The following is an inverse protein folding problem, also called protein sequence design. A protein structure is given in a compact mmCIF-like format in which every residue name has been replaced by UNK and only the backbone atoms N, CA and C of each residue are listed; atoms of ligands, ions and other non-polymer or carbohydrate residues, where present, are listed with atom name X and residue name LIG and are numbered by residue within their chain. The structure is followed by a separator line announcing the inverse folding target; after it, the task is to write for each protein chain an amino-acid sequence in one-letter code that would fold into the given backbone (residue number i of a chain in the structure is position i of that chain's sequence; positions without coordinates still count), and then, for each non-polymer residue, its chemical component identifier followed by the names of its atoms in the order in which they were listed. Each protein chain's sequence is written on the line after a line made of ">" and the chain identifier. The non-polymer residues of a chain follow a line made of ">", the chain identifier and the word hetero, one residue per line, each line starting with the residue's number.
data_IF_990804520592
#
_entry.id   IF_990804520592
#
_cell.length_a   1.000
_cell.length_b   1.000
_cell.length_c   1.000
_cell.angle_alpha   90.00
_cell.angle_beta   90.00
_cell.angle_gamma   90.00
#
_symmetry.space_group_name_H-M   'P 1'
#
loop_
_entity.id
_entity.type
_entity.pdbx_description
1 polymer ?
#
# COMPACT_ATOMS: atom_id res chain seq x y z
N UNK A 1 4.39 55.32 -0.50
CA UNK A 1 3.45 54.45 -0.91
C UNK A 1 3.50 52.88 -0.50
N UNK A 2 2.39 52.47 -0.24
CA UNK A 2 2.23 50.91 0.23
C UNK A 2 2.15 50.11 -1.07
N UNK A 3 2.62 48.95 -1.40
CA UNK A 3 2.42 47.72 -2.12
C UNK A 3 3.19 46.62 -1.95
N UNK A 4 2.43 45.97 -0.29
CA UNK A 4 1.93 44.48 -1.00
C UNK A 4 2.94 43.55 -1.59
N UNK A 5 3.20 42.97 -0.49
CA UNK A 5 4.31 41.01 -0.37
C UNK A 5 2.75 40.01 -0.80
N UNK A 6 2.69 39.94 -1.89
CA UNK A 6 1.48 38.92 -2.15
C UNK A 6 2.51 37.14 -1.97
N UNK A 7 2.41 37.11 -0.35
CA UNK A 7 2.53 35.49 -0.29
C UNK A 7 1.32 34.27 -0.44
N UNK A 8 1.55 33.92 -1.75
CA UNK A 8 0.73 32.56 -2.07
C UNK A 8 1.28 31.35 -1.32
N UNK A 9 0.13 31.70 -0.10
CA UNK A 9 0.46 30.43 0.72
C UNK A 9 -0.46 29.36 0.21
N UNK A 10 -0.09 28.51 -1.28
CA UNK A 10 -0.79 27.42 -1.53
C UNK A 10 -0.28 26.56 -0.40
N UNK A 11 -1.46 26.30 0.49
CA UNK A 11 -2.15 25.80 1.58
C UNK A 11 -2.60 24.11 1.14
N UNK A 12 -1.73 23.48 0.63
CA UNK A 12 -1.94 21.93 0.65
C UNK A 12 -2.45 21.34 1.53
N UNK A 13 -3.45 20.89 1.97
CA UNK A 13 -4.01 21.02 3.04
C UNK A 13 -3.74 19.22 3.24
N UNK A 14 -3.12 18.76 3.63
CA UNK A 14 -2.55 17.49 4.25
C UNK A 14 -3.29 16.78 5.40
N UNK A 15 -4.80 16.44 4.74
CA UNK A 15 -5.78 15.69 5.59
C UNK A 15 -5.11 14.57 6.39
N UNK A 16 -4.63 14.58 7.96
CA UNK A 16 -3.96 13.77 8.73
C UNK A 16 -4.99 13.00 9.10
N UNK A 17 -5.19 11.78 8.46
CA UNK A 17 -6.87 10.91 8.57
C UNK A 17 -5.93 9.66 10.01
N UNK A 18 -6.16 9.73 11.12
CA UNK A 18 -5.77 8.64 11.80
C UNK A 18 -7.02 8.05 11.88
N UNK A 19 -7.24 7.37 11.40
CA UNK A 19 -8.35 5.93 11.07
C UNK A 19 -7.39 4.81 12.04
N UNK A 20 -7.84 4.24 12.53
CA UNK A 20 -7.77 2.87 13.17
C UNK A 20 -7.55 2.07 12.46
N UNK A 21 -6.94 1.80 11.57
CA UNK A 21 -7.35 0.79 10.42
C UNK A 21 -6.38 -0.51 10.39
N UNK A 22 -6.87 -1.91 10.44
CA UNK A 22 -6.97 -3.35 10.65
C UNK A 22 -6.33 -3.60 9.21
N UNK A 23 -6.18 -5.17 9.40
CA UNK A 23 -6.10 -6.32 8.10
C UNK A 23 -7.38 -6.71 8.49
N UNK A 24 -8.38 -6.73 8.00
CA UNK A 24 -9.93 -7.72 8.00
C UNK A 24 -9.50 -8.89 6.77
N UNK A 25 -8.96 -8.99 6.12
CA UNK A 25 -8.90 -10.29 5.04
C UNK A 25 -7.33 -10.16 4.85
N UNK A 26 -6.94 -11.07 4.31
CA UNK A 26 -6.07 -11.69 3.24
C UNK A 26 -6.29 -12.49 2.54
N UNK A 27 -6.52 -12.47 1.12
CA UNK A 27 -7.26 -13.16 -0.02
C UNK A 27 -6.09 -13.43 -0.87
N UNK A 28 -6.00 -14.65 -1.25
CA UNK A 28 -5.25 -15.95 -2.42
C UNK A 28 -6.10 -16.34 -3.16
N UNK A 29 -5.33 -16.78 -4.53
CA UNK A 29 -6.23 -17.66 -5.25
C UNK A 29 -6.09 -17.32 -6.17
N UNK A 30 -5.20 -16.67 -6.51
CA UNK A 30 -5.55 -15.92 -8.37
C UNK A 30 -4.32 -15.60 -8.48
N UNK A 31 -4.03 -15.11 -9.77
CA UNK A 31 -2.47 -14.68 -10.20
C UNK A 31 -2.21 -13.29 -10.26
N UNK A 32 -1.12 -12.78 -10.57
CA UNK A 32 -0.82 -11.46 -10.64
C UNK A 32 0.59 -11.38 -11.58
N UNK A 33 0.64 -11.17 -12.90
CA UNK A 33 1.96 -11.63 -13.77
C UNK A 33 2.04 -12.81 -14.09
N UNK A 34 1.18 -13.92 -14.07
CA UNK A 34 1.39 -15.21 -14.51
C UNK A 34 1.90 -15.90 -13.01
N UNK A 35 2.09 -15.46 -11.69
CA UNK A 35 2.47 -15.69 -10.52
C UNK A 35 1.16 -15.78 -9.79
N UNK A 36 0.90 -17.11 -8.59
CA UNK A 36 0.35 -16.56 -7.84
C UNK A 36 0.55 -15.58 -6.66
N UNK A 37 -0.68 -15.03 -6.27
CA UNK A 37 -0.82 -13.86 -5.59
C UNK A 37 -1.83 -13.95 -3.98
N UNK A 38 -1.43 -12.67 -3.39
CA UNK A 38 -2.24 -12.69 -2.78
C UNK A 38 -2.51 -11.17 -2.09
N UNK A 39 -3.64 -10.88 -1.25
CA UNK A 39 -3.62 -9.26 -1.52
C UNK A 39 -4.41 -9.32 0.27
N UNK A 40 -3.79 -8.16 0.67
CA UNK A 40 -3.52 -7.68 2.36
C UNK A 40 -4.69 -6.52 2.02
N UNK A 41 -6.05 -6.73 2.58
CA UNK A 41 -6.90 -5.60 2.27
C UNK A 41 -6.72 -5.15 4.24
N UNK A 42 -6.19 -3.97 4.62
CA UNK A 42 -5.91 -3.28 5.33
C UNK A 42 -6.74 -1.71 5.59
N UNK A 43 -8.00 -2.43 6.23
CA UNK A 43 -9.21 -1.13 6.63
C UNK A 43 -9.54 -0.48 7.90
N UNK A 44 -10.18 0.53 7.67
CA UNK A 44 -10.88 1.35 8.41
C UNK A 44 -12.42 0.76 9.41
N UNK A 45 -12.55 0.86 10.78
CA UNK A 45 -13.87 0.09 10.95
C UNK A 45 -15.18 0.41 10.03
N UNK A 46 -15.06 1.13 8.81
CA UNK A 46 -16.10 1.59 8.15
C UNK A 46 -16.19 0.35 7.07
N UNK A 47 -15.34 -0.23 6.76
CA UNK A 47 -14.57 -1.39 5.91
C UNK A 47 -14.77 -0.48 4.32
N UNK A 48 -15.41 0.28 4.25
CA UNK A 48 -15.33 1.61 2.79
C UNK A 48 -13.86 1.62 2.49
N UNK A 49 -13.34 2.50 3.46
CA UNK A 49 -11.82 3.05 3.41
C UNK A 49 -10.73 1.91 3.68
N UNK A 50 -10.35 1.78 2.67
CA UNK A 50 -9.13 0.52 2.77
C UNK A 50 -8.22 0.72 1.87
N UNK A 51 -6.98 0.09 2.44
CA UNK A 51 -6.00 -0.27 1.21
C UNK A 51 -5.50 -1.62 1.05
N UNK A 52 -5.43 -2.28 -0.06
CA UNK A 52 -5.46 -3.47 -0.96
C UNK A 52 -3.91 -3.58 -0.95
N UNK A 53 -3.31 -4.38 -0.40
CA UNK A 53 -1.43 -4.52 -0.76
C UNK A 53 -1.38 -5.59 -1.75
N UNK A 54 -1.21 -5.73 -2.55
CA UNK A 54 -0.62 -7.10 -3.47
C UNK A 54 0.05 -7.53 -3.82
N UNK A 55 1.13 -8.56 -3.56
CA UNK A 55 2.32 -9.16 -3.89
C UNK A 55 1.72 -10.71 -4.57
N UNK A 56 2.48 -10.59 -5.88
CA UNK A 56 2.92 -12.03 -5.91
C UNK A 56 4.28 -13.09 -5.94
N UNK A 57 3.85 -14.14 -5.89
CA UNK A 57 5.09 -14.90 -5.26
C UNK A 57 6.77 -14.22 -5.46
N UNK A 58 6.52 -13.86 -6.30
CA UNK A 58 7.99 -13.18 -6.46
C UNK A 58 8.81 -12.10 -5.88
N UNK A 59 7.27 -11.36 -5.64
CA UNK A 59 7.74 -10.11 -5.23
C UNK A 59 7.72 -9.95 -3.35
N UNK A 60 7.25 -11.32 -3.02
CA UNK A 60 7.31 -11.81 -1.58
C UNK A 60 8.48 -12.62 -1.27
N UNK A 61 9.01 -13.29 -1.97
CA UNK A 61 9.99 -14.13 -1.98
C UNK A 61 11.48 -12.84 -1.76
N UNK A 62 11.37 -11.91 -2.59
CA UNK A 62 12.14 -10.81 -2.53
C UNK A 62 12.43 -10.14 -1.46
N UNK A 63 11.18 -10.16 -0.68
CA UNK A 63 10.78 -9.26 0.50
C UNK A 63 11.62 -10.13 1.57
N UNK A 64 11.24 -11.23 2.01
CA UNK A 64 11.36 -12.87 2.33
C UNK A 64 13.18 -12.72 2.25
N UNK A 65 13.95 -12.68 1.35
CA UNK A 65 14.87 -12.32 1.33
C UNK A 65 15.81 -11.21 1.69
N UNK A 66 15.22 -10.33 2.75
CA UNK A 66 15.49 -8.81 2.99
C UNK A 66 16.03 -7.58 1.71
N UNK A 67 15.19 -8.16 0.74
CA UNK A 67 15.58 -7.08 0.15
C UNK A 67 13.82 -5.68 -0.47
N UNK A 68 13.88 -4.49 -0.66
CA UNK A 68 12.97 -3.96 -0.93
C UNK A 68 12.56 -4.43 -2.14
N UNK A 69 11.33 -4.11 -2.28
CA UNK A 69 10.46 -4.35 -3.85
C UNK A 69 9.87 -3.06 -3.64
N UNK A 70 9.74 -2.39 -4.89
CA UNK A 70 8.53 -1.39 -5.40
C UNK A 70 7.67 -1.43 -6.31
N UNK A 71 6.54 -0.74 -6.51
CA UNK A 71 6.10 -0.19 -8.09
C UNK A 71 6.28 0.86 -8.22
N UNK A 72 6.78 1.85 -9.10
CA UNK A 72 6.68 3.23 -9.30
C UNK A 72 6.38 3.52 -10.86
N UNK A 73 5.31 4.10 -10.90
CA UNK A 73 4.71 4.74 -11.84
C UNK A 73 4.01 3.27 -13.11
N UNK A 74 3.63 2.37 -12.13
CA UNK A 74 3.39 0.84 -12.78
C UNK A 74 4.61 0.07 -13.62
N UNK A 75 6.04 0.65 -13.38
CA UNK A 75 6.94 -0.07 -13.89
C UNK A 75 7.12 -1.75 -13.21
N UNK A 76 6.82 -2.00 -12.46
CA UNK A 76 6.88 -3.42 -11.32
C UNK A 76 5.41 -4.21 -10.80
N UNK A 77 4.65 -4.86 -11.93
CA UNK A 77 3.41 -5.17 -11.63
C UNK A 77 3.46 -6.66 -10.77
N UNK A 78 4.46 -6.66 -10.24
CA UNK A 78 4.38 -8.01 -9.55
C UNK A 78 3.76 -7.85 -8.09
N UNK A 79 3.92 -6.02 -7.87
CA UNK A 79 3.65 -5.77 -6.49
C UNK A 79 2.71 -4.75 -6.64
N UNK A 80 1.26 -4.02 -6.17
CA UNK A 80 0.55 -3.11 -6.20
C UNK A 80 -0.18 -3.30 -4.72
N UNK A 81 -0.68 -1.77 -5.02
CA UNK A 81 -1.52 -0.71 -4.21
C UNK A 81 -2.17 -0.02 -4.63
N UNK A 82 -3.85 -0.29 -4.15
CA UNK A 82 -4.79 -0.08 -4.52
C UNK A 82 -5.44 1.04 -2.96
N UNK A 83 -6.37 1.66 -3.13
CA UNK A 83 -6.94 2.67 -2.11
C UNK A 83 -8.78 2.65 -2.36
N UNK A 84 -9.54 2.50 -1.50
CA UNK A 84 -10.63 3.36 -1.57
C UNK A 84 -10.40 4.11 -0.59
N UNK A 85 -10.62 5.64 -0.42
CA UNK A 85 -11.11 6.56 0.62
C UNK A 85 -12.22 7.70 0.06
N UNK A 86 -12.99 7.92 1.27
CA UNK A 86 -14.31 8.46 1.33
C UNK A 86 -14.81 8.87 -0.41
N UNK A 87 -14.77 7.87 -0.70
CA UNK A 87 -15.82 6.99 -1.91
C UNK A 87 -15.24 7.80 -3.00
N UNK A 88 -13.82 7.87 -3.09
CA UNK A 88 -12.90 8.10 -4.29
C UNK A 88 -11.84 6.53 -4.37
N UNK A 89 -11.49 6.55 -5.51
CA UNK A 89 -10.65 5.56 -5.96
C UNK A 89 -9.09 5.98 -6.47
N UNK A 90 -8.01 5.36 -5.70
CA UNK A 90 -6.63 5.17 -5.88
C UNK A 90 -5.86 4.48 -6.39
N UNK A 91 -4.99 4.65 -7.73
CA UNK A 91 -4.00 3.88 -8.03
C UNK A 91 -2.86 4.19 -8.00
N UNK A 92 -1.94 2.96 -8.32
CA UNK A 92 -0.47 3.18 -9.03
C UNK A 92 -1.06 3.65 -10.82
N UNK A 93 -0.28 4.76 -10.71
CA UNK A 93 -0.35 5.65 -11.97
C UNK A 93 0.71 6.09 -13.13
N UNK A 94 0.77 5.90 -14.31
CA UNK A 94 2.04 6.29 -14.95
C UNK A 94 1.71 7.45 -15.69
N UNK A 95 0.54 8.09 -15.40
CA UNK A 95 0.58 9.75 -15.69
C UNK A 95 1.33 11.09 -14.70
N UNK A 96 1.25 10.28 -13.56
CA UNK A 96 1.80 11.12 -12.07
C UNK A 96 2.52 10.20 -11.53
N UNK A 97 3.68 10.80 -10.64
CA UNK A 97 4.22 10.66 -10.39
C UNK A 97 3.64 9.55 -8.77
N UNK A 98 3.62 8.35 -8.76
CA UNK A 98 3.19 7.21 -7.67
C UNK A 98 3.86 6.39 -7.63
N UNK A 99 3.68 5.96 -6.37
CA UNK A 99 4.65 4.73 -5.78
C UNK A 99 3.92 4.01 -4.59
N UNK A 100 4.22 2.27 -5.01
CA UNK A 100 4.63 1.61 -3.79
C UNK A 100 5.70 1.10 -3.35
N UNK A 101 5.76 1.29 -2.17
CA UNK A 101 7.58 0.36 -1.79
C UNK A 101 7.52 -0.72 -0.97
N UNK A 102 7.74 -1.44 -0.62
CA UNK A 102 7.80 -2.16 0.74
C UNK A 102 9.20 -3.06 1.12
N UNK A 103 9.42 -3.13 2.48
CA UNK A 103 10.82 -3.84 3.05
C UNK A 103 9.96 -4.72 3.94
N UNK A 104 10.39 -6.01 3.97
CA UNK A 104 10.24 -6.38 5.49
C UNK A 104 10.85 -6.04 6.75
N UNK A 105 10.17 -5.42 7.89
CA UNK A 105 11.01 -4.53 8.89
C UNK A 105 11.03 -6.30 10.16
N UNK A 106 9.98 -7.12 9.91
CA UNK A 106 10.37 -8.09 10.98
C UNK A 106 9.58 -9.09 10.43
N UNK A 107 10.01 -10.59 10.69
CA UNK A 107 9.51 -11.73 10.25
C UNK A 107 9.57 -12.81 11.57
N UNK A 108 8.70 -13.42 11.90
CA UNK A 108 8.76 -14.30 12.97
C UNK A 108 7.76 -15.75 12.42
N UNK A 109 8.19 -16.31 11.68
CA UNK A 109 7.71 -17.30 11.93
C UNK A 109 6.79 -18.97 12.67
N UNK A 110 7.58 -18.57 14.01
CA UNK A 110 7.28 -19.47 15.64
C UNK A 110 5.91 -18.69 15.92
N UNK A 111 5.60 -17.18 15.52
CA UNK A 111 4.39 -16.54 16.20
C UNK A 111 3.50 -16.34 14.68
N UNK A 112 4.18 -16.57 13.96
CA UNK A 112 3.28 -16.14 12.56
C UNK A 112 3.20 -15.20 12.31
N UNK A 113 4.01 -14.25 12.23
CA UNK A 113 4.11 -12.46 12.15
C UNK A 113 4.40 -12.28 11.36
N UNK A 114 4.06 -10.71 10.41
CA UNK A 114 5.28 -10.47 9.40
C UNK A 114 4.93 -9.15 9.28
N UNK A 115 5.98 -8.47 9.78
CA UNK A 115 5.26 -6.66 9.09
C UNK A 115 6.19 -6.11 8.41
N UNK A 116 5.52 -5.08 7.37
CA UNK A 116 5.90 -4.29 6.09
C UNK A 116 6.37 -3.01 6.41
N UNK A 117 7.56 -3.02 6.18
CA UNK A 117 7.25 -1.37 6.50
C UNK A 117 7.32 -0.76 4.94
N UNK A 118 6.70 0.08 5.14
CA UNK A 118 6.14 0.67 3.46
C UNK A 118 6.09 2.14 3.42
N UNK A 119 5.94 2.70 2.13
CA UNK A 119 5.96 3.93 1.73
C UNK A 119 4.88 3.98 0.33
N UNK A 120 3.88 4.72 0.39
CA UNK A 120 2.89 4.91 -0.96
C UNK A 120 2.46 6.43 -1.07
N UNK A 121 2.60 6.60 -2.35
CA UNK A 121 1.10 7.76 -2.93
C UNK A 121 1.40 7.11 -4.09
N UNK A 122 -0.24 7.45 -3.99
CA UNK A 122 -1.47 7.04 -4.91
C UNK A 122 -2.06 8.26 -5.41
N UNK A 123 -2.60 8.10 -7.24
CA UNK A 123 -3.38 8.82 -7.22
C UNK A 123 -4.94 8.55 -7.43
N UNK A 124 -5.70 9.20 -7.37
CA UNK A 124 -7.42 9.20 -7.62
C UNK A 124 -7.63 8.78 -9.12
N UNK A 125 -8.34 8.03 -9.62
CA UNK A 125 -8.44 7.65 -10.69
C UNK A 125 -8.87 9.16 -11.79
N UNK A 126 -9.52 9.50 -11.41
CA UNK A 126 -9.42 11.46 -11.94
C UNK A 126 -8.42 12.83 -12.01
N UNK A 127 -7.77 11.77 -10.77
CA UNK A 127 -6.15 12.67 -10.75
C UNK A 127 -6.13 14.04 -10.45
N UNK A 128 -7.12 14.15 -9.17
CA UNK A 128 -7.15 15.52 -8.58
C UNK A 128 -6.79 15.10 -6.97
N UNK A 129 -6.63 14.32 -6.61
CA UNK A 129 -6.07 13.72 -5.17
C UNK A 129 -5.40 12.97 -5.03
N UNK A 130 -4.10 13.50 -4.24
CA UNK A 130 -3.35 12.37 -3.87
C UNK A 130 -3.67 11.29 -2.40
N UNK A 131 -3.12 10.30 -2.26
CA UNK A 131 -2.83 9.90 -0.92
C UNK A 131 -1.09 9.16 -1.05
N UNK A 132 -0.97 9.99 0.50
CA UNK A 132 0.62 9.72 0.65
C UNK A 132 0.58 8.92 1.92
N UNK A 133 1.04 8.06 2.01
CA UNK A 133 1.53 7.37 3.35
C UNK A 133 3.46 7.37 3.50
N UNK A 134 3.96 8.10 4.54
CA UNK A 134 5.38 7.89 4.47
C UNK A 134 5.64 6.80 5.77
N UNK A 135 6.79 5.86 5.62
CA UNK A 135 7.35 5.15 6.50
C UNK A 135 6.35 4.77 7.80
N UNK A 136 5.19 4.29 6.63
CA UNK A 136 4.22 3.35 7.76
C UNK A 136 4.47 1.63 8.41
N UNK A 137 3.96 1.78 8.97
CA UNK A 137 3.81 -0.29 8.93
C UNK A 137 2.43 -0.51 8.90
N UNK A 138 2.76 -1.79 8.32
CA UNK A 138 1.28 -3.09 8.29
C UNK A 138 2.07 -4.06 8.88
N UNK A 139 1.53 -5.26 10.00
CA UNK A 139 1.62 -5.93 10.24
C UNK A 139 0.09 -7.00 9.80
N UNK A 140 0.74 -8.79 9.36
CA UNK A 140 0.10 -9.35 9.38
C UNK A 140 0.36 -10.80 9.95
N UNK A 141 -0.36 -11.47 11.12
CA UNK A 141 -0.72 -12.37 12.13
C UNK A 141 -1.62 -13.03 11.58
N UNK A 142 -1.44 -14.47 12.55
CA UNK A 142 -2.67 -15.51 12.72
C UNK A 142 -2.41 -16.22 11.31
N UNK A 143 -3.80 -16.84 10.80
CA UNK A 143 -4.16 -17.35 9.72
C UNK A 143 -4.16 -16.54 8.57
N UNK A 144 -3.88 -14.93 8.31
CA UNK A 144 -3.83 -14.28 7.61
C UNK A 144 -2.35 -14.04 7.04
N UNK A 145 -1.30 -14.51 7.75
CA UNK A 145 -0.24 -14.60 8.20
C UNK A 145 0.14 -15.90 7.15
N UNK A 146 -0.87 -17.05 7.57
CA UNK A 146 -0.74 -18.40 6.52
C UNK A 146 -1.08 -18.15 5.37
N UNK A 147 -2.11 -17.50 4.93
CA UNK A 147 -2.70 -17.67 4.03
C UNK A 147 -1.57 -16.14 3.03
N UNK A 148 -1.12 -15.75 3.40
CA UNK A 148 -0.14 -14.79 2.65
C UNK A 148 1.09 -15.61 2.49
N UNK A 149 1.31 -16.69 3.60
CA UNK A 149 2.62 -17.53 2.79
C UNK A 149 2.31 -18.36 2.00
N UNK A 150 1.00 -19.04 1.35
CA UNK A 150 0.39 -20.14 0.91
C UNK A 150 1.04 -19.52 -0.33
N UNK A 151 1.21 -18.13 -0.85
CA UNK A 151 1.70 -18.34 -2.60
C UNK A 151 3.05 -18.70 -2.75
N UNK A 152 3.90 -18.85 -1.86
CA UNK A 152 5.51 -19.65 -1.88
C UNK A 152 5.23 -20.57 -2.14
N UNK A 153 4.58 -21.49 -2.03
CA UNK A 153 4.15 -23.22 -2.29
C UNK A 153 3.64 -23.57 -3.59
#
# INVERSE_FOLDING_TARGET
>A
MKFLIGVFLSCVTLFSYAQDMNVVLVGDGFTKNNQPAATIYYCAPNETDCIQYTFNRSSLQKLLDGKKVSNKMRNNQNIEATADFSGQHFVITNKHASVFSAKISEHDAATKRLTFNYNLLLISTNGSQQLALKDRYLSVGGEYYQTLMSILN
#
